data_IF_926515988940
#
_entry.id   IF_926515988940
#
_cell.length_a   1.000
_cell.length_b   1.000
_cell.length_c   1.000
_cell.angle_alpha   90.00
_cell.angle_beta   90.00
_cell.angle_gamma   90.00
#
_symmetry.space_group_name_H-M   'P 1'
#
loop_
_entity.id
_entity.type
_entity.pdbx_description
1 polymer ?
#
# COMPACT_ATOMS: atom_id res chain seq x y z
N UNK A 1 -11.97 -14.87 7.55
CA UNK A 1 -11.66 -15.56 9.26
C UNK A 1 -10.15 -15.06 9.06
N UNK A 2 -10.02 -13.93 10.28
CA UNK A 2 -8.62 -13.01 10.40
C UNK A 2 -7.42 -14.15 11.53
N UNK A 3 -6.49 -13.91 11.38
CA UNK A 3 -5.68 -14.84 12.58
C UNK A 3 -6.06 -15.17 13.58
N UNK A 4 -6.80 -14.06 14.45
CA UNK A 4 -6.98 -14.41 15.39
C UNK A 4 -8.03 -15.07 15.78
N UNK A 5 -8.60 -14.66 14.37
CA UNK A 5 -10.31 -15.79 14.93
C UNK A 5 -10.13 -17.07 14.33
N UNK A 6 -8.65 -17.35 13.39
CA UNK A 6 -8.09 -19.12 14.07
C UNK A 6 -7.54 -19.53 15.04
N UNK A 7 -6.60 -18.54 15.48
CA UNK A 7 -6.34 -19.01 16.74
C UNK A 7 -7.52 -19.15 18.01
N UNK A 8 -8.58 -18.01 18.24
CA UNK A 8 -9.84 -18.80 18.73
C UNK A 8 -10.56 -19.90 18.34
N UNK A 9 -10.26 -20.36 17.28
CA UNK A 9 -11.31 -21.41 16.91
C UNK A 9 -10.43 -22.86 16.83
N UNK A 10 -9.17 -22.23 16.84
CA UNK A 10 -7.80 -24.09 17.40
C UNK A 10 -8.00 -23.93 18.86
N UNK A 11 -8.23 -22.60 19.76
CA UNK A 11 -8.66 -22.59 21.09
C UNK A 11 -9.88 -23.93 21.58
N UNK A 12 -11.04 -23.67 20.84
CA UNK A 12 -12.03 -24.14 21.17
C UNK A 12 -12.10 -25.74 20.74
N UNK A 13 -11.10 -25.61 19.90
CA UNK A 13 -10.97 -27.52 19.81
C UNK A 13 -10.02 -28.07 20.66
N UNK A 14 -8.80 -27.22 21.19
CA UNK A 14 -8.16 -27.24 22.34
C UNK A 14 -8.81 -27.44 23.74
N UNK A 15 -9.82 -26.96 23.97
CA UNK A 15 -10.77 -26.91 25.08
C UNK A 15 -11.72 -27.87 24.88
N UNK A 16 -11.76 -28.50 23.91
CA UNK A 16 -12.86 -29.84 23.45
C UNK A 16 -14.75 -28.78 23.42
N UNK A 17 -14.39 -28.01 23.23
CA UNK A 17 -15.66 -26.79 23.34
C UNK A 17 -16.36 -27.12 21.65
N UNK A 18 -15.61 -27.31 20.86
CA UNK A 18 -15.94 -27.84 19.43
C UNK A 18 -14.75 -29.03 18.83
N UNK A 19 -15.55 -29.60 17.76
CA UNK A 19 -14.98 -30.87 17.25
C UNK A 19 -14.06 -30.30 15.96
N UNK A 20 -12.52 -31.24 16.04
CA UNK A 20 -11.89 -31.27 14.92
C UNK A 20 -12.52 -30.62 13.32
N UNK A 21 -13.63 -31.45 12.93
CA UNK A 21 -14.05 -31.64 12.35
C UNK A 21 -15.39 -30.27 11.67
N UNK A 22 -15.13 -29.59 12.72
CA UNK A 22 -16.41 -28.75 12.96
C UNK A 22 -15.44 -27.45 11.88
N UNK A 23 -14.43 -27.50 13.02
CA UNK A 23 -12.97 -26.30 12.93
C UNK A 23 -13.22 -26.45 11.63
N UNK A 24 -12.39 -27.88 10.93
CA UNK A 24 -12.20 -27.84 9.27
C UNK A 24 -13.05 -27.53 8.64
N UNK A 25 -14.58 -27.76 9.02
CA UNK A 25 -15.89 -27.34 8.26
C UNK A 25 -15.55 -25.93 7.85
N UNK A 26 -15.47 -25.30 8.97
CA UNK A 26 -15.37 -23.63 9.24
C UNK A 26 -14.31 -23.39 8.55
N UNK A 27 -13.31 -23.48 8.59
CA UNK A 27 -12.15 -23.09 7.28
C UNK A 27 -11.75 -23.52 6.03
N UNK A 28 -12.96 -24.69 6.07
CA UNK A 28 -13.07 -24.81 4.45
C UNK A 28 -14.23 -24.05 3.61
N UNK A 29 -15.55 -23.81 4.68
CA UNK A 29 -16.40 -23.10 3.89
C UNK A 29 -16.50 -21.68 3.02
N UNK A 30 -15.61 -20.59 3.63
CA UNK A 30 -15.32 -19.28 3.47
C UNK A 30 -14.19 -19.19 2.57
N UNK A 31 -13.28 -19.84 2.13
CA UNK A 31 -12.42 -19.41 1.61
C UNK A 31 -12.37 -17.98 0.54
N UNK A 32 -14.00 -17.82 -0.13
CA UNK A 32 -14.14 -16.56 -0.83
C UNK A 32 -14.91 -16.34 -0.55
N UNK A 33 -15.59 -15.01 -0.95
CA UNK A 33 -17.72 -14.91 -1.23
C UNK A 33 -17.63 -14.57 -2.72
N UNK A 34 -18.95 -15.23 -3.07
CA UNK A 34 -19.57 -14.93 -4.63
C UNK A 34 -20.11 -13.51 -4.30
N UNK A 35 -19.93 -12.52 -5.30
CA UNK A 35 -20.79 -11.46 -5.50
C UNK A 35 -21.60 -11.95 -6.85
N UNK A 36 -21.36 -12.94 -7.85
CA UNK A 36 -21.47 -12.75 -9.25
C UNK A 36 -20.22 -12.06 -10.65
N UNK A 37 -20.14 -11.32 -10.21
CA UNK A 37 -19.40 -10.39 -10.40
C UNK A 37 -17.96 -10.41 -10.15
N UNK A 38 -17.69 -10.76 -8.83
CA UNK A 38 -16.51 -10.67 -7.80
C UNK A 38 -16.34 -11.70 -7.34
N UNK A 39 -15.35 -12.24 -6.65
CA UNK A 39 -15.00 -13.04 -5.81
C UNK A 39 -14.12 -12.81 -4.71
N UNK A 40 -14.78 -12.26 -3.86
CA UNK A 40 -13.85 -11.37 -2.26
C UNK A 40 -12.98 -12.50 -1.39
N UNK A 41 -11.85 -12.27 -1.59
CA UNK A 41 -10.67 -13.55 -0.90
C UNK A 41 -11.13 -13.07 0.44
N UNK A 42 -11.63 -13.95 1.32
CA UNK A 42 -11.69 -13.64 2.62
C UNK A 42 -10.50 -14.45 3.50
N UNK A 43 -9.47 -15.09 2.69
CA UNK A 43 -8.35 -15.79 3.40
C UNK A 43 -6.88 -14.80 3.11
N UNK A 44 -7.39 -14.07 2.42
CA UNK A 44 -5.95 -13.13 1.99
C UNK A 44 -5.12 -12.93 3.46
N UNK A 45 -5.58 -12.04 4.33
CA UNK A 45 -5.00 -11.92 5.44
C UNK A 45 -4.33 -13.45 6.19
N UNK A 46 -4.99 -14.06 6.19
CA UNK A 46 -4.29 -15.74 6.58
C UNK A 46 -2.87 -15.93 5.69
N UNK A 47 -2.81 -15.64 4.76
CA UNK A 47 -1.60 -16.41 3.63
C UNK A 47 -0.57 -15.31 3.46
N UNK A 48 -0.99 -13.75 3.38
CA UNK A 48 -0.08 -12.29 3.17
C UNK A 48 0.33 -11.38 4.54
N UNK A 49 -1.29 -11.58 5.65
CA UNK A 49 -1.07 -10.82 6.47
C UNK A 49 -1.46 -9.63 6.07
N UNK A 50 -1.99 -9.91 5.52
CA UNK A 50 -2.72 -8.16 4.96
C UNK A 50 -4.65 -8.51 4.29
N UNK A 51 -5.49 -8.01 4.54
CA UNK A 51 -6.76 -7.64 4.19
C UNK A 51 -6.75 -7.80 2.34
N UNK A 52 -7.77 -7.95 1.86
CA UNK A 52 -7.59 -7.70 0.31
C UNK A 52 -7.65 -6.63 0.08
N UNK A 53 -7.11 -5.71 -1.07
CA UNK A 53 -7.41 -4.39 -1.51
C UNK A 53 -8.02 -4.22 -2.85
N UNK A 54 -8.98 -3.29 -2.89
CA UNK A 54 -10.03 -3.07 -3.63
C UNK A 54 -9.69 -2.54 -5.13
N UNK A 55 -8.63 -2.83 -6.03
CA UNK A 55 -8.05 -2.09 -7.16
C UNK A 55 -9.80 -1.61 -8.00
N UNK A 56 -9.85 0.37 -7.86
CA UNK A 56 -10.86 0.59 -8.38
C UNK A 56 -11.24 0.75 -9.77
N UNK A 57 -9.74 0.90 -10.36
CA UNK A 57 -9.79 1.21 -11.63
C UNK A 57 -10.50 0.10 -12.80
N UNK A 58 -11.34 1.01 -13.31
CA UNK A 58 -12.51 -0.31 -14.19
C UNK A 58 -13.44 -0.98 -14.01
N UNK A 59 -13.67 -0.65 -12.40
CA UNK A 59 -14.38 -0.99 -11.78
C UNK A 59 -15.99 0.03 -11.68
N UNK A 60 -17.00 -0.43 -11.79
CA UNK A 60 -17.95 0.63 -11.90
C UNK A 60 -18.41 1.24 -10.17
N UNK A 61 -19.03 1.94 -9.78
CA UNK A 61 -18.83 2.61 -8.48
C UNK A 61 -19.39 1.62 -7.42
N UNK A 62 -20.58 1.13 -8.29
CA UNK A 62 -21.33 0.34 -7.84
C UNK A 62 -20.92 -1.33 -6.96
N UNK A 63 -20.35 -1.49 -8.38
CA UNK A 63 -18.93 -2.89 -7.83
C UNK A 63 -18.19 -2.58 -6.80
N UNK A 64 -17.77 -1.25 -6.73
CA UNK A 64 -16.67 -0.99 -5.55
C UNK A 64 -17.14 -0.76 -3.89
N UNK A 65 -18.63 -0.02 -4.57
CA UNK A 65 -19.37 -0.36 -3.14
C UNK A 65 -19.86 -1.94 -2.48
N UNK A 66 -20.28 -2.50 -3.27
CA UNK A 66 -20.43 -4.08 -3.35
C UNK A 66 -19.79 -5.10 -2.40
N UNK A 67 -18.12 -4.93 -3.33
CA UNK A 67 -17.28 -5.27 -2.70
C UNK A 67 -16.91 -5.06 -1.43
N UNK A 68 -17.11 -3.72 -0.77
CA UNK A 68 -16.69 -3.09 0.27
C UNK A 68 -17.39 -3.21 1.49
N UNK A 69 -18.96 -3.34 0.70
CA UNK A 69 -19.76 -3.89 1.63
C UNK A 69 -19.60 -5.48 2.46
N UNK A 70 -19.24 -5.91 1.26
CA UNK A 70 -19.26 -7.76 1.52
C UNK A 70 -17.85 -7.70 2.52
N UNK A 71 -16.97 -6.60 2.39
CA UNK A 71 -15.75 -7.00 3.36
C UNK A 71 -16.15 -6.21 4.64
N UNK A 72 -16.86 -5.31 4.96
CA UNK A 72 -17.40 -5.27 6.06
C UNK A 72 -18.12 -5.94 6.86
N UNK A 73 -19.02 -6.42 6.02
CA UNK A 73 -19.68 -8.15 6.55
C UNK A 73 -18.87 -9.47 6.87
N UNK A 74 -17.95 -9.15 6.82
CA UNK A 74 -17.13 -10.39 6.83
C UNK A 74 -16.27 -10.02 7.79
N UNK A 75 -16.27 -8.49 8.43
CA UNK A 75 -15.23 -7.89 9.68
C UNK A 75 -14.33 -7.28 9.61
N UNK A 76 -13.74 -7.08 8.10
CA UNK A 76 -12.61 -5.75 7.69
C UNK A 76 -13.23 -4.46 8.33
N UNK A 77 -12.00 -4.49 9.22
CA UNK A 77 -12.18 -3.15 9.72
C UNK A 77 -11.68 -1.69 9.37
N UNK A 78 -10.50 -1.96 8.29
CA UNK A 78 -9.71 -1.07 7.46
C UNK A 78 -9.89 -2.00 5.91
N UNK A 79 -10.76 -0.92 5.08
CA UNK A 79 -10.77 -1.56 3.58
C UNK A 79 -9.98 -0.59 3.06
N UNK A 80 -8.81 -0.87 2.07
CA UNK A 80 -7.98 0.26 1.12
C UNK A 80 -8.84 -0.14 -0.03
N UNK A 81 -9.07 1.00 -1.01
CA UNK A 81 -9.62 1.02 -2.34
C UNK A 81 -8.77 1.52 -2.90
N UNK A 82 -7.65 0.99 -4.32
CA UNK A 82 -6.62 1.93 -5.04
C UNK A 82 -7.43 2.59 -6.29
N UNK A 83 -6.67 3.44 -6.56
CA UNK A 83 -7.42 4.26 -8.23
C UNK A 83 -9.12 4.66 -8.18
N UNK A 84 -9.50 4.97 -6.93
CA UNK A 84 -10.64 5.46 -6.71
C UNK A 84 -11.33 6.69 -7.14
N UNK A 85 -12.19 6.96 -8.13
CA UNK A 85 -12.70 8.18 -9.05
C UNK A 85 -13.74 8.77 -7.39
N UNK A 86 -13.66 9.87 -7.78
CA UNK A 86 -15.13 10.74 -7.47
C UNK A 86 -16.16 10.44 -7.15
N UNK A 87 -16.41 10.15 -8.66
CA UNK A 87 -17.97 9.56 -8.81
C UNK A 87 -18.29 8.21 -7.80
N UNK A 88 -17.33 7.10 -7.65
CA UNK A 88 -17.16 5.92 -6.73
C UNK A 88 -16.89 6.50 -5.03
N UNK A 89 -16.46 7.72 -5.23
CA UNK A 89 -16.18 7.53 -3.15
C UNK A 89 -17.53 8.53 -2.91
N UNK A 90 -18.24 9.49 -3.96
CA UNK A 90 -19.61 10.06 -3.55
C UNK A 90 -20.56 8.67 -3.21
N UNK A 91 -20.59 7.28 -4.25
CA UNK A 91 -21.56 6.08 -4.15
C UNK A 91 -21.26 5.58 -3.20
N UNK A 92 -19.95 5.15 -2.75
CA UNK A 92 -19.15 4.35 -1.48
C UNK A 92 -19.35 5.11 -0.32
N UNK A 93 -19.69 6.42 -0.49
CA UNK A 93 -19.89 6.80 1.47
C UNK A 93 -21.33 7.27 1.33
N UNK A 94 -22.42 6.91 0.25
CA UNK A 94 -23.56 7.27 1.07
C UNK A 94 -24.16 6.54 2.31
N UNK A 95 -23.29 5.33 2.53
CA UNK A 95 -23.60 4.40 3.32
C UNK A 95 -22.50 3.64 4.02
N UNK A 96 -21.28 3.43 3.81
CA UNK A 96 -20.50 3.16 4.39
C UNK A 96 -19.51 4.80 5.23
N UNK A 97 -18.19 4.06 6.40
CA UNK A 97 -17.49 5.33 6.54
C UNK A 97 -16.24 5.48 5.59
N UNK A 98 -16.25 6.09 4.25
CA UNK A 98 -15.63 6.26 3.60
C UNK A 98 -14.79 7.45 4.07
N UNK A 99 -13.48 7.75 4.27
CA UNK A 99 -12.22 8.70 3.79
C UNK A 99 -11.67 8.92 2.60
N UNK A 100 -12.22 10.15 1.98
CA UNK A 100 -11.50 9.17 0.67
C UNK A 100 -10.65 10.71 0.83
N UNK A 101 -9.04 10.17 0.31
CA UNK A 101 -8.07 11.25 -0.39
C UNK A 101 -7.62 11.72 -1.62
N UNK A 102 -8.25 12.61 -2.54
CA UNK A 102 -8.27 12.80 -3.71
C UNK A 102 -6.83 12.55 -4.30
N UNK A 103 -5.56 13.38 -3.61
CA UNK A 103 -4.41 13.64 -4.50
C UNK A 103 -4.42 12.21 -4.76
N UNK A 104 -4.43 11.33 -3.79
CA UNK A 104 -3.53 9.42 -4.08
C UNK A 104 -4.81 8.53 -4.74
N UNK A 105 -5.30 9.39 -4.61
CA UNK A 105 -7.22 8.80 -5.30
C UNK A 105 -7.04 7.07 -4.88
N UNK A 106 -7.12 7.66 -3.17
CA UNK A 106 -7.31 6.28 -2.26
C UNK A 106 -8.60 6.50 -1.62
N UNK A 107 -9.02 5.50 -1.34
CA UNK A 107 -10.74 5.05 -0.50
C UNK A 107 -9.93 4.60 0.78
N UNK A 108 -10.25 4.84 1.85
CA UNK A 108 -10.30 4.04 3.31
C UNK A 108 -12.08 3.86 4.25
N UNK A 109 -12.40 2.79 3.61
CA UNK A 109 -13.57 2.39 4.33
C UNK A 109 -13.27 1.94 5.93
N UNK A 110 -13.66 2.78 6.87
CA UNK A 110 -13.06 1.97 8.42
C UNK A 110 -12.43 2.61 8.82
N UNK A 111 -11.62 2.68 9.86
CA UNK A 111 -11.03 3.02 10.72
C UNK A 111 -9.31 2.95 10.46
N UNK A 112 -8.90 4.45 10.53
CA UNK A 112 -6.96 3.83 10.06
C UNK A 112 -6.44 3.19 11.20
N UNK A 113 -5.79 1.55 11.74
CA UNK A 113 -5.22 1.18 12.43
C UNK A 113 -3.72 1.79 12.76
N UNK A 114 -3.68 1.65 14.38
CA UNK A 114 -2.66 2.47 14.82
C UNK A 114 -1.63 1.93 14.63
N UNK A 115 -0.35 2.36 14.02
CA UNK A 115 0.88 1.49 13.91
C UNK A 115 1.60 0.41 15.18
N UNK A 116 1.86 -0.69 14.13
CA UNK A 116 2.46 -2.04 14.64
C UNK A 116 3.92 -1.89 14.15
N UNK A 117 4.12 -1.10 12.88
CA UNK A 117 5.62 -1.54 12.11
C UNK A 117 6.95 -1.13 13.17
N UNK A 118 8.05 -1.71 13.17
CA UNK A 118 8.82 -1.71 13.85
C UNK A 118 9.84 -0.20 13.75
N UNK A 119 9.99 0.13 12.60
CA UNK A 119 10.27 1.98 12.46
C UNK A 119 9.35 2.62 11.67
N UNK A 120 10.15 3.66 10.91
CA UNK A 120 9.18 4.68 10.19
C UNK A 120 9.43 4.32 9.10
N UNK A 121 8.72 4.42 7.87
CA UNK A 121 8.86 4.57 6.12
C UNK A 121 8.91 5.61 6.21
N UNK A 122 9.61 6.28 5.07
CA UNK A 122 10.01 7.55 4.59
C UNK A 122 9.21 7.22 2.99
N UNK A 123 8.84 8.37 2.67
CA UNK A 123 8.46 8.83 1.30
C UNK A 123 8.53 10.17 0.71
N UNK A 124 9.61 9.99 -0.31
CA UNK A 124 10.19 10.95 -0.68
C UNK A 124 9.70 10.80 -2.32
N UNK A 125 9.44 11.93 -2.49
CA UNK A 125 8.91 12.38 -3.97
C UNK A 125 10.30 13.35 -4.59
N UNK A 126 10.37 13.06 -5.74
CA UNK A 126 11.32 13.96 -6.64
C UNK A 126 10.89 15.26 -7.07
N UNK A 127 9.86 15.47 -7.54
CA UNK A 127 9.01 16.73 -7.58
C UNK A 127 7.19 16.96 -6.78
N UNK A 128 6.74 17.68 -7.28
CA UNK A 128 5.13 17.84 -6.97
C UNK A 128 4.24 17.36 -7.51
N UNK A 129 4.66 16.57 -8.99
CA UNK A 129 3.71 15.92 -9.97
C UNK A 129 4.09 14.39 -9.72
N UNK A 130 4.68 14.13 -8.83
CA UNK A 130 4.77 12.72 -8.22
C UNK A 130 4.38 12.37 -6.79
N UNK A 131 3.51 13.46 -6.46
CA UNK A 131 2.71 13.51 -4.93
C UNK A 131 1.57 12.50 -5.00
N UNK A 132 0.83 12.19 -6.40
CA UNK A 132 -0.33 11.05 -6.39
C UNK A 132 0.15 9.77 -6.32
N UNK A 133 1.09 9.48 -6.80
CA UNK A 133 1.70 7.72 -6.67
C UNK A 133 2.55 7.86 -5.09
N UNK A 134 2.55 8.97 -4.28
CA UNK A 134 3.58 9.11 -3.38
C UNK A 134 2.38 9.05 -1.97
N UNK A 135 0.96 9.68 -2.45
CA UNK A 135 -0.06 9.41 -1.46
C UNK A 135 -0.72 7.98 -1.49
N UNK A 136 -0.68 6.99 -2.59
CA UNK A 136 -0.76 6.07 -3.34
C UNK A 136 0.00 5.30 -1.74
N UNK A 137 1.29 5.25 -1.69
CA UNK A 137 2.35 4.40 -1.50
C UNK A 137 2.00 4.93 0.09
N UNK A 138 1.77 6.06 0.61
CA UNK A 138 1.97 6.36 1.92
C UNK A 138 0.83 6.27 2.78
N UNK A 139 -0.80 6.20 2.23
CA UNK A 139 -1.81 6.07 2.49
C UNK A 139 -1.89 4.67 2.53
N UNK A 140 -1.42 3.36 1.81
CA UNK A 140 -1.07 2.03 1.48
C UNK A 140 -0.61 1.49 3.00
N UNK A 141 0.74 2.16 3.27
CA UNK A 141 1.64 1.85 4.05
C UNK A 141 0.93 2.00 5.69
N UNK A 142 0.41 3.14 5.82
CA UNK A 142 -0.80 3.87 6.83
C UNK A 142 -1.45 2.70 7.04
N UNK A 143 -2.35 2.32 5.86
CA UNK A 143 -3.74 1.33 6.29
C UNK A 143 -2.77 -0.10 6.98
N UNK A 144 -1.78 -0.30 6.27
CA UNK A 144 -1.16 -1.58 6.87
C UNK A 144 -0.34 -1.24 8.32
N UNK A 145 -0.54 -0.53 9.23
CA UNK A 145 0.02 -0.48 9.92
C UNK A 145 1.29 -0.03 10.54
N UNK A 146 1.80 0.93 9.59
CA UNK A 146 2.79 1.72 9.62
C UNK A 146 3.10 2.93 9.98
N UNK A 147 3.98 3.87 10.91
CA UNK A 147 4.37 5.01 10.60
C UNK A 147 4.98 5.91 9.42
N UNK A 148 4.87 6.62 8.62
CA UNK A 148 4.82 6.95 7.35
C UNK A 148 5.57 8.98 7.60
N UNK A 149 6.77 9.28 7.13
CA UNK A 149 7.12 10.51 7.13
C UNK A 149 7.26 10.65 5.58
N UNK A 150 6.42 11.72 5.55
CA UNK A 150 6.26 12.59 3.71
C UNK A 150 7.61 13.66 3.85
N UNK A 151 8.41 13.43 2.81
CA UNK A 151 9.35 14.42 2.13
C UNK A 151 9.07 14.36 0.87
N UNK A 152 8.61 15.38 0.21
CA UNK A 152 7.65 15.86 -0.91
C UNK A 152 8.89 17.15 -1.33
N UNK A 153 8.84 17.00 -2.65
CA UNK A 153 9.40 18.17 -3.56
C UNK A 153 11.45 18.29 -3.13
N UNK A 154 11.52 16.73 -3.08
CA UNK A 154 12.91 17.01 -2.63
C UNK A 154 14.05 16.49 -3.87
N UNK A 155 13.63 16.81 -4.91
CA UNK A 155 14.41 16.55 -6.13
C UNK A 155 15.85 16.76 -6.35
N UNK A 156 16.47 16.09 -7.26
CA UNK A 156 18.11 16.32 -7.02
C UNK A 156 18.15 17.38 -8.08
N UNK A 157 17.48 18.15 -8.75
CA UNK A 157 17.99 19.55 -9.22
C UNK A 157 18.17 20.66 -8.09
N UNK A 158 17.64 20.39 -7.04
CA UNK A 158 17.35 21.19 -6.17
C UNK A 158 18.50 20.84 -4.39
N UNK A 159 19.26 19.88 -4.53
CA UNK A 159 20.24 18.71 -3.89
C UNK A 159 19.68 18.97 -2.19
N UNK A 160 20.02 20.35 -1.63
CA UNK A 160 20.19 21.33 -0.58
C UNK A 160 18.54 20.48 0.08
N UNK A 161 17.47 20.44 -0.99
CA UNK A 161 16.17 20.02 -0.29
C UNK A 161 16.67 18.43 0.05
N UNK A 162 16.79 17.79 -0.49
CA UNK A 162 17.18 16.37 0.11
C UNK A 162 17.90 16.65 1.46
N UNK A 163 18.88 16.99 0.97
CA UNK A 163 20.13 17.28 2.68
C UNK A 163 19.27 17.88 3.46
N UNK A 164 17.86 18.72 3.61
CA UNK A 164 17.83 19.07 4.46
C UNK A 164 16.77 18.18 5.45
N UNK A 165 16.72 17.02 4.86
CA UNK A 165 16.11 15.96 5.15
C UNK A 165 16.93 14.35 5.82
N UNK A 166 18.16 15.09 5.80
CA UNK A 166 19.03 13.85 6.05
C UNK A 166 18.75 13.26 7.71
N UNK A 167 18.59 13.78 8.22
CA UNK A 167 17.80 13.04 9.77
C UNK A 167 17.06 11.78 9.73
N UNK A 168 15.79 12.34 8.78
CA UNK A 168 14.90 11.48 8.36
C UNK A 168 14.96 10.57 7.60
N UNK A 169 16.25 10.66 6.36
CA UNK A 169 16.78 9.82 5.20
C UNK A 169 17.11 8.63 6.20
N UNK A 170 18.04 9.20 7.23
CA UNK A 170 18.84 8.17 8.07
C UNK A 170 19.01 7.17 8.86
N UNK A 171 17.46 7.71 9.76
CA UNK A 171 16.69 7.12 10.78
C UNK A 171 15.24 6.30 10.24
N UNK A 172 14.85 5.95 8.63
CA UNK A 172 14.04 5.39 7.88
C UNK A 172 14.40 3.65 8.38
N UNK A 173 13.33 3.05 8.64
CA UNK A 173 13.64 1.85 8.54
C UNK A 173 13.77 1.02 7.12
N UNK A 174 12.88 2.13 6.21
CA UNK A 174 12.81 1.79 4.43
C UNK A 174 12.07 3.03 4.28
N UNK A 175 12.76 3.32 2.97
CA UNK A 175 12.37 4.31 2.11
C UNK A 175 11.70 4.13 0.85
N UNK A 176 10.70 4.64 0.40
CA UNK A 176 9.97 4.41 -0.98
C UNK A 176 10.21 5.68 -1.68
N UNK A 177 11.28 5.79 -2.58
CA UNK A 177 11.88 6.96 -3.61
C UNK A 177 11.08 7.15 -5.06
N UNK A 178 10.43 8.15 -5.15
CA UNK A 178 9.43 8.11 -6.20
C UNK A 178 9.83 9.21 -6.88
N UNK A 179 10.16 9.23 -8.00
CA UNK A 179 10.90 10.02 -9.13
C UNK A 179 10.28 9.48 -10.46
N UNK A 180 9.65 10.68 -12.14
CA UNK A 180 9.84 10.44 -12.97
C UNK A 180 10.71 11.02 -13.56
N UNK A 181 10.91 11.62 -14.65
CA UNK A 181 12.10 12.23 -15.75
C UNK A 181 13.42 11.05 -15.81
N UNK A 182 14.30 10.70 -15.16
CA UNK A 182 15.46 10.04 -15.14
C UNK A 182 15.51 9.53 -13.72
N UNK A 183 14.31 9.55 -13.22
CA UNK A 183 14.61 8.77 -11.76
C UNK A 183 15.90 8.78 -10.88
N UNK A 184 16.70 9.67 -10.45
CA UNK A 184 18.34 10.00 -9.73
C UNK A 184 18.09 10.18 -8.74
N UNK A 185 16.75 10.38 -8.17
CA UNK A 185 16.71 10.95 -6.56
C UNK A 185 16.42 9.16 -5.83
N UNK A 186 16.45 7.85 -6.25
CA UNK A 186 16.22 6.92 -5.47
C UNK A 186 17.89 6.25 -5.26
N UNK A 187 19.01 6.50 -6.45
CA UNK A 187 20.48 6.61 -6.76
C UNK A 187 20.64 7.57 -5.08
N UNK A 188 20.13 8.79 -5.26
CA UNK A 188 20.99 9.64 -4.45
C UNK A 188 20.64 9.28 -2.69
N UNK A 189 19.42 8.94 -2.73
CA UNK A 189 18.71 8.41 -1.57
C UNK A 189 19.63 7.38 -1.02
N UNK A 190 19.42 6.47 -1.88
CA UNK A 190 20.42 5.07 -1.90
C UNK A 190 21.96 5.08 -1.53
N UNK A 191 22.36 6.24 -2.11
CA UNK A 191 23.90 6.63 -1.38
C UNK A 191 23.70 7.11 0.03
N UNK A 192 22.56 7.64 0.61
CA UNK A 192 22.35 8.61 2.22
C UNK A 192 22.04 7.63 3.36
N UNK A 193 21.40 6.37 2.94
CA UNK A 193 20.97 5.49 3.49
C UNK A 193 21.39 4.01 4.02
N UNK A 194 21.02 3.50 4.85
CA UNK A 194 21.35 2.57 5.06
C UNK A 194 20.33 1.20 5.19
N UNK A 195 19.51 1.85 5.03
CA UNK A 195 18.18 0.98 5.13
C UNK A 195 17.78 0.72 3.18
N UNK A 196 16.88 -0.52 3.12
CA UNK A 196 16.33 -0.42 2.11
C UNK A 196 15.30 0.73 1.20
N UNK A 197 15.71 0.68 0.10
CA UNK A 197 15.17 1.48 -0.75
C UNK A 197 14.21 1.36 -2.01
N UNK A 198 12.75 1.05 -1.74
CA UNK A 198 11.78 0.77 -2.79
C UNK A 198 12.29 2.12 -3.80
N UNK A 199 12.81 2.06 -5.00
CA UNK A 199 12.35 3.05 -5.99
C UNK A 199 11.01 2.90 -6.86
N UNK A 200 10.19 4.13 -6.94
CA UNK A 200 8.78 3.99 -7.85
C UNK A 200 9.18 4.86 -8.91
N UNK A 201 9.43 4.26 -10.07
CA UNK A 201 9.13 4.96 -11.70
C UNK A 201 7.89 6.05 -11.30
N UNK A 202 8.00 6.62 -12.48
CA UNK A 202 6.36 7.82 -12.24
C UNK A 202 6.31 7.51 -13.59
N UNK A 203 5.38 7.73 -14.68
CA UNK A 203 4.64 8.81 -15.65
C UNK A 203 5.18 9.96 -16.24
N UNK A 204 5.51 10.82 -15.15
CA UNK A 204 5.67 11.98 -14.95
C UNK A 204 7.33 12.32 -15.51
N UNK A 205 6.83 13.16 -16.65
CA UNK A 205 8.02 13.41 -17.40
C UNK A 205 7.69 13.37 -19.16
N UNK A 206 8.22 14.30 -20.18
CA UNK A 206 8.18 14.54 -21.18
C UNK A 206 9.37 14.03 -22.50
N UNK A 207 8.92 13.97 -23.78
CA UNK A 207 10.12 13.63 -24.39
C UNK A 207 10.40 12.29 -24.24
N UNK A 208 12.07 12.07 -23.87
CA UNK A 208 12.47 10.97 -23.80
C UNK A 208 12.11 9.82 -22.95
N UNK A 209 11.27 10.25 -21.86
CA UNK A 209 11.15 9.88 -20.49
C UNK A 209 10.14 8.86 -20.87
N UNK A 210 9.31 8.61 -22.24
CA UNK A 210 8.66 7.38 -22.46
C UNK A 210 7.78 7.30 -21.51
N UNK A 211 6.40 8.21 -20.95
CA UNK A 211 5.81 7.68 -19.65
C UNK A 211 6.85 6.51 -18.76
N UNK A 212 7.65 7.34 -18.32
CA UNK A 212 8.30 6.76 -16.95
C UNK A 212 9.33 5.15 -17.28
N UNK A 213 9.52 4.90 -18.78
CA UNK A 213 10.69 4.01 -19.11
C UNK A 213 11.61 4.72 -18.66
N UNK A 214 12.04 5.59 -19.27
CA UNK A 214 13.55 5.89 -18.36
C UNK A 214 13.86 6.28 -17.15
N UNK A 215 12.72 6.46 -16.73
CA UNK A 215 13.08 6.61 -15.14
C UNK A 215 13.13 4.69 -13.88
N UNK A 216 12.53 4.00 -14.87
CA UNK A 216 12.45 2.82 -14.51
C UNK A 216 13.76 2.08 -14.97
N UNK A 217 14.23 2.17 -15.86
CA UNK A 217 15.47 1.74 -16.65
C UNK A 217 16.56 2.30 -15.86
N UNK A 218 16.97 3.56 -15.83
CA UNK A 218 17.96 4.34 -14.39
C UNK A 218 17.51 3.37 -13.39
N UNK A 219 16.46 3.85 -12.66
CA UNK A 219 16.49 2.95 -11.15
C UNK A 219 16.75 1.70 -10.88
N UNK A 220 16.75 0.48 -12.42
CA UNK A 220 17.16 -0.76 -12.71
C UNK A 220 18.80 -1.14 -12.31
N UNK A 221 19.13 0.48 -13.18
CA UNK A 221 20.51 0.21 -13.55
C UNK A 221 21.56 1.51 -12.02
N UNK A 222 20.48 1.71 -11.20
CA UNK A 222 21.27 2.13 -10.02
C UNK A 222 22.59 1.62 -9.29
N UNK A 223 23.52 2.27 -8.89
CA UNK A 223 24.85 1.79 -8.30
C UNK A 223 24.83 1.34 -6.97
N UNK A 224 23.25 2.13 -6.42
CA UNK A 224 23.23 2.05 -5.02
C UNK A 224 23.22 0.92 -4.55
N UNK A 225 23.65 0.03 -3.86
CA UNK A 225 23.63 -0.96 -3.20
C UNK A 225 21.96 -0.83 -2.33
N UNK A 226 21.44 -2.14 -2.39
CA UNK A 226 19.28 -2.25 -1.56
C UNK A 226 18.57 -1.28 -2.44
N UNK A 227 19.01 -1.00 -3.35
CA UNK A 227 17.29 -0.28 -4.20
C UNK A 227 16.79 -1.79 -5.24
N UNK A 228 15.78 -1.57 -5.41
CA UNK A 228 14.69 -2.59 -5.69
C UNK A 228 13.74 -1.49 -6.52
N UNK A 229 13.45 -2.16 -7.48
CA UNK A 229 11.90 -1.15 -8.14
C UNK A 229 11.07 -1.85 -8.13
N UNK A 230 9.80 -1.42 -8.20
CA UNK A 230 8.48 -1.51 -8.48
C UNK A 230 8.25 -1.15 -10.09
N UNK A 231 7.19 -1.36 -10.37
CA UNK A 231 6.46 -1.16 -11.70
C UNK A 231 6.41 0.99 -11.75
N UNK A 232 5.90 0.92 -13.15
CA UNK A 232 6.35 2.64 -12.92
C UNK A 232 4.40 2.92 -12.41
N UNK A 233 4.02 4.28 -11.60
CA UNK A 233 2.96 4.59 -11.05
C UNK A 233 2.48 3.10 -10.11
N UNK A 234 3.20 2.26 -9.11
CA UNK A 234 3.15 1.52 -8.68
C UNK A 234 3.13 1.93 -7.13
N UNK A 235 2.63 2.79 -6.78
CA UNK A 235 2.71 3.74 -5.40
C UNK A 235 2.24 2.39 -3.99
N UNK A 236 1.01 1.58 -4.52
CA UNK A 236 0.42 0.75 -3.81
C UNK A 236 1.61 -0.73 -3.58
N UNK A 237 2.05 -0.95 -4.71
CA UNK A 237 3.14 -2.29 -4.45
C UNK A 237 4.22 -1.82 -3.54
N UNK A 238 4.98 -0.45 -3.56
CA UNK A 238 5.60 0.04 -2.99
C UNK A 238 5.56 0.19 -1.42
N UNK A 239 4.17 0.37 -0.94
CA UNK A 239 3.51 0.60 0.41
C UNK A 239 3.61 -0.38 0.77
N UNK A 240 3.02 -1.33 0.05
CA UNK A 240 2.60 -3.06 0.39
C UNK A 240 4.30 -3.64 0.37
N UNK A 241 5.08 -3.78 0.00
CA UNK A 241 6.59 -3.80 0.00
C UNK A 241 7.44 -3.51 1.36
N UNK A 242 6.74 -2.07 1.45
CA UNK A 242 7.50 -1.28 2.67
C UNK A 242 6.74 -1.59 4.10
N UNK A 243 5.77 -1.61 4.29
CA UNK A 243 5.20 -2.87 5.14
C UNK A 243 5.59 -3.96 5.55
N UNK A 244 5.62 -4.71 4.13
CA UNK A 244 6.05 -5.63 4.64
C UNK A 244 7.58 -5.90 5.09
N UNK A 245 8.45 -5.13 5.00
CA UNK A 245 9.72 -5.12 5.65
C UNK A 245 9.96 -4.41 6.91
N UNK A 246 9.08 -3.58 6.99
CA UNK A 246 8.68 -2.36 8.50
C UNK A 246 8.32 -3.68 9.70
N UNK A 247 7.64 -4.75 9.27
CA UNK A 247 6.93 -5.69 10.49
C UNK A 247 7.96 -7.12 10.28
N UNK A 248 9.10 -7.27 9.91
CA UNK A 248 10.69 -7.90 10.20
C UNK A 248 10.82 -7.88 11.07
#
# INVERSE_FOLDING_TARGET
>A
MDQQEIHALLEQVAQGQRSVNEAVLALKMEPFQELGFAKVDNHRGLRQGAAEVIYGAGKTPRQIHDIATSMRQTGEKAILITRMTQEAAQVVGEDLPLSYHEMGRIGIVGEMPAPTGTGTIVVATGGTSDIPVAEEAALTAEVLGNQVTRLYDVGVAGLHRTLSHLEDIMSARVIIAIAGMEGALASVIGGLSDCPVIAVPTSVGYGAAFGGLAALLSMLNSCASGVSVVNIDNGFGAGYLASMINHL
#
